data_IF_285590355162
#
_entry.id   IF_285590355162
#
_cell.length_a   1.000
_cell.length_b   1.000
_cell.length_c   1.000
_cell.angle_alpha   90.00
_cell.angle_beta   90.00
_cell.angle_gamma   90.00
#
_symmetry.space_group_name_H-M   'P 1'
#
loop_
_entity.id
_entity.type
_entity.pdbx_description
1 polymer ?
#
# COMPACT_ATOMS: atom_id res chain seq x y z
N UNK A 1 -14.07 6.30 10.17
CA UNK A 1 -12.79 5.23 10.24
C UNK A 1 -11.77 6.12 9.96
N UNK A 2 -10.95 5.86 11.02
CA UNK A 2 -9.37 6.59 10.86
C UNK A 2 -8.51 5.94 9.96
N UNK A 3 -7.75 6.85 9.38
CA UNK A 3 -6.66 6.46 8.31
C UNK A 3 -5.70 5.99 8.85
N UNK A 4 -5.18 4.86 8.07
CA UNK A 4 -4.27 4.12 7.87
C UNK A 4 -2.82 4.90 8.21
N UNK A 5 -2.53 4.39 9.15
CA UNK A 5 -1.00 5.35 9.82
C UNK A 5 0.05 4.48 9.34
N UNK A 6 1.13 5.04 8.27
CA UNK A 6 2.11 3.99 7.71
C UNK A 6 3.05 4.34 9.18
N UNK A 7 4.27 4.03 8.89
CA UNK A 7 5.30 3.38 9.15
C UNK A 7 6.81 2.80 8.68
N UNK A 8 7.59 3.13 8.91
CA UNK A 8 8.92 2.64 8.40
C UNK A 8 9.11 1.55 9.50
N UNK A 9 9.72 0.06 8.72
CA UNK A 9 10.30 -0.93 8.75
C UNK A 9 11.72 -0.94 8.23
N UNK A 10 12.46 -1.73 9.00
CA UNK A 10 14.09 -1.73 8.37
C UNK A 10 14.23 -3.25 8.86
N UNK A 11 14.67 -4.08 7.78
CA UNK A 11 15.08 -5.60 7.91
C UNK A 11 16.11 -5.91 6.85
N UNK A 12 16.34 -7.39 6.92
CA UNK A 12 17.10 -7.58 6.08
C UNK A 12 16.61 -7.72 4.37
N UNK A 13 15.63 -7.26 4.42
CA UNK A 13 14.89 -7.07 2.65
C UNK A 13 15.24 -5.42 2.37
N UNK A 14 15.98 -4.68 3.14
CA UNK A 14 15.54 -2.93 3.40
C UNK A 14 14.71 -2.64 4.29
N UNK A 15 14.42 -0.92 3.23
CA UNK A 15 13.51 -0.01 3.83
C UNK A 15 12.62 -0.67 3.43
N UNK A 16 10.99 -0.79 4.10
CA UNK A 16 9.56 -1.24 3.72
C UNK A 16 9.06 0.03 4.35
N UNK A 17 7.77 0.01 4.05
CA UNK A 17 6.42 0.52 4.50
C UNK A 17 5.49 -0.46 5.00
N UNK A 18 5.21 -0.35 6.05
CA UNK A 18 3.79 -1.21 6.59
C UNK A 18 2.57 -0.24 7.51
N UNK A 19 2.03 -0.86 7.51
CA UNK A 19 1.05 -0.43 8.53
C UNK A 19 -0.12 -1.57 9.42
N UNK A 20 -0.76 -1.10 10.70
CA UNK A 20 -1.57 -1.96 11.06
C UNK A 20 -2.85 -2.48 10.33
N UNK A 21 -2.89 -3.90 10.16
CA UNK A 21 -4.11 -3.64 9.36
C UNK A 21 -5.15 -4.49 10.61
N UNK A 22 -5.08 -4.76 11.83
CA UNK A 22 -5.72 -5.14 12.31
C UNK A 22 -5.95 -6.59 12.62
N UNK A 23 -5.57 -7.56 11.88
CA UNK A 23 -4.82 -9.04 11.69
C UNK A 23 -3.54 -9.28 11.82
N UNK A 24 -3.47 -10.15 12.37
CA UNK A 24 -2.11 -10.92 12.37
C UNK A 24 -1.03 -10.45 11.44
N UNK A 25 -1.62 -9.94 9.89
CA UNK A 25 -0.43 -10.04 9.15
C UNK A 25 0.09 -8.99 9.48
N UNK A 26 1.40 -8.18 8.93
CA UNK A 26 2.53 -7.24 8.76
C UNK A 26 2.38 -6.98 6.88
N UNK A 27 1.82 -6.23 6.68
CA UNK A 27 1.70 -6.32 4.95
C UNK A 27 3.02 -5.10 5.27
N UNK A 28 4.05 -5.22 4.44
CA UNK A 28 5.06 -4.81 4.83
C UNK A 28 5.25 -4.15 2.95
N UNK A 29 5.56 -3.11 2.24
CA UNK A 29 5.95 -2.65 0.99
C UNK A 29 7.01 -2.40 0.89
N UNK A 30 8.09 -3.13 0.36
CA UNK A 30 9.66 -2.93 -0.58
C UNK A 30 9.74 -2.05 -1.40
N UNK A 31 9.66 -0.51 -1.25
CA UNK A 31 9.63 -0.18 -2.34
C UNK A 31 11.55 -0.03 -2.67
N UNK A 32 11.53 0.22 -4.15
CA UNK A 32 13.15 0.34 -4.47
C UNK A 32 12.99 1.76 -5.45
N UNK A 33 14.26 2.58 -5.90
CA UNK A 33 14.69 3.71 -6.75
C UNK A 33 13.62 3.93 -7.63
N UNK A 34 13.00 3.05 -8.51
CA UNK A 34 12.51 3.45 -9.72
C UNK A 34 10.97 2.36 -9.97
N UNK A 35 10.95 1.93 -8.81
CA UNK A 35 9.36 0.78 -8.54
C UNK A 35 8.53 1.16 -7.49
N UNK A 36 7.47 1.57 -7.35
CA UNK A 36 6.88 1.46 -6.03
C UNK A 36 6.70 -0.01 -5.40
N UNK A 37 6.88 -0.48 -4.23
CA UNK A 37 7.04 -1.34 -3.48
C UNK A 37 5.21 -2.03 -3.42
N UNK A 38 4.50 -3.07 -3.25
CA UNK A 38 3.29 -3.89 -3.23
C UNK A 38 2.94 -4.49 -2.27
N UNK A 39 2.09 -4.11 -1.59
CA UNK A 39 1.13 -5.40 -0.54
C UNK A 39 -0.25 -5.57 -0.63
N UNK A 40 -0.32 -6.48 -0.31
CA UNK A 40 -2.12 -7.45 -0.78
C UNK A 40 -2.05 -7.69 0.58
N UNK A 41 -2.85 -7.60 2.15
CA UNK A 41 -3.11 -8.14 3.45
C UNK A 41 -4.55 -9.23 2.92
N UNK A 42 -4.49 -10.18 3.60
CA UNK A 42 -5.49 -11.02 3.70
C UNK A 42 -6.64 -10.76 3.67
N UNK A 43 -6.81 -9.32 4.23
CA UNK A 43 -7.62 -8.55 4.71
C UNK A 43 -8.77 -7.87 3.62
N UNK A 44 -8.26 -8.01 2.14
CA UNK A 44 -8.34 -7.04 1.18
C UNK A 44 -7.68 -5.63 1.12
N UNK A 45 -7.36 -5.47 2.30
CA UNK A 45 -6.50 -4.11 2.06
C UNK A 45 -5.34 -3.96 1.50
N UNK A 46 -5.04 -2.92 0.71
CA UNK A 46 -3.67 -2.89 -0.22
C UNK A 46 -3.38 -1.54 -0.18
N UNK A 47 -1.39 -1.66 -0.27
CA UNK A 47 -0.95 -0.72 -0.34
C UNK A 47 0.57 -0.71 -1.55
N UNK A 48 0.99 0.49 -1.57
CA UNK A 48 1.79 0.57 -2.38
C UNK A 48 2.95 1.70 -1.54
N UNK A 49 4.12 1.62 -1.69
CA UNK A 49 4.89 2.55 -1.54
C UNK A 49 5.81 2.92 -2.67
N UNK A 50 6.57 3.90 -2.61
CA UNK A 50 7.54 4.45 -3.25
C UNK A 50 7.27 5.10 -4.76
N UNK A 51 7.95 4.89 -5.57
CA UNK A 51 7.69 5.84 -6.96
C UNK A 51 6.40 5.47 -7.64
N UNK A 52 5.58 6.69 -8.22
CA UNK A 52 4.31 6.38 -8.83
C UNK A 52 3.38 5.66 -7.82
N UNK A 53 3.38 5.23 -6.42
CA UNK A 53 2.56 4.74 -6.08
C UNK A 53 1.38 4.44 -6.14
N UNK A 54 0.64 5.78 -6.47
CA UNK A 54 -1.03 6.23 -6.89
C UNK A 54 -1.50 5.53 -7.69
N UNK A 55 -0.62 5.97 -9.33
CA UNK A 55 -0.82 4.83 -10.46
C UNK A 55 -0.69 3.94 -10.71
N UNK A 56 0.45 3.10 -9.55
CA UNK A 56 0.37 1.62 -9.52
C UNK A 56 -0.72 1.09 -9.06
N UNK A 57 -1.56 1.87 -8.23
CA UNK A 57 -2.41 1.51 -7.08
C UNK A 57 -3.73 1.34 -7.66
N UNK A 58 -3.63 2.23 -8.89
CA UNK A 58 -5.12 2.66 -10.02
C UNK A 58 -5.08 1.61 -10.77
N UNK A 59 -3.23 1.16 -11.86
CA UNK A 59 -3.55 0.29 -12.09
C UNK A 59 -3.73 -1.08 -11.42
N UNK A 60 -3.41 -1.16 -10.55
CA UNK A 60 -3.68 -2.45 -10.03
C UNK A 60 -5.33 -3.06 -9.67
N UNK A 61 -6.10 -2.14 -9.00
CA UNK A 61 -7.29 -2.12 -9.61
C UNK A 61 -8.24 -2.01 -10.26
N UNK A 62 -7.75 -1.54 -11.93
CA UNK A 62 -8.81 -1.34 -12.90
C UNK A 62 -8.14 -2.82 -13.77
N UNK A 63 -7.29 -3.50 -13.45
CA UNK A 63 -6.68 -4.77 -14.10
C UNK A 63 -7.76 -5.90 -12.99
N UNK A 64 -7.94 -5.76 -11.44
CA UNK A 64 -8.79 -6.21 -10.96
C UNK A 64 -10.10 -6.36 -11.44
N UNK A 65 -10.80 -5.17 -11.09
CA UNK A 65 -12.36 -4.46 -11.90
C UNK A 65 -12.40 -6.00 -12.99
N UNK A 66 -11.25 -5.46 -14.17
CA UNK A 66 -11.69 -6.27 -15.29
C UNK A 66 -11.47 -7.66 -15.14
N UNK A 67 -10.79 -8.53 -14.02
CA UNK A 67 -10.74 -9.93 -14.24
C UNK A 67 -11.21 -10.34 -13.41
N UNK A 68 -12.02 -9.65 -12.49
CA UNK A 68 -12.83 -10.43 -11.17
C UNK A 68 -14.28 -9.70 -11.35
N UNK A 69 -15.29 -10.99 -10.87
CA UNK A 69 -16.85 -10.87 -11.11
C UNK A 69 -17.44 -10.00 -9.91
N UNK A 70 -16.69 -10.08 -8.91
CA UNK A 70 -16.98 -9.41 -7.85
C UNK A 70 -15.77 -8.38 -7.33
N UNK A 71 -15.92 -6.79 -7.31
CA UNK A 71 -14.81 -6.74 -6.13
C UNK A 71 -15.25 -5.72 -5.06
N UNK A 72 -14.95 -5.41 -4.07
CA UNK A 72 -15.58 -4.53 -2.80
C UNK A 72 -15.33 -3.31 -3.32
N UNK A 73 -16.01 -2.47 -2.78
CA UNK A 73 -16.07 -0.63 -2.73
C UNK A 73 -14.40 -0.47 -1.93
N UNK A 74 -13.96 0.65 -2.58
CA UNK A 74 -12.27 0.74 -1.62
C UNK A 74 -12.36 2.00 -1.32
N UNK A 75 -12.44 2.46 0.18
CA UNK A 75 -11.70 3.43 0.57
C UNK A 75 -10.52 3.93 0.05
N UNK A 76 -10.26 4.78 -0.92
CA UNK A 76 -8.47 5.40 -0.85
C UNK A 76 -8.27 6.39 -0.64
N UNK A 77 -6.88 6.56 -0.48
CA UNK A 77 -5.69 7.89 0.02
C UNK A 77 -4.72 7.70 -0.78
N UNK A 78 -4.07 8.90 -0.24
CA UNK A 78 -2.59 8.28 -0.43
C UNK A 78 -1.67 9.23 0.93
N UNK A 79 -0.99 9.01 1.09
CA UNK A 79 -0.04 9.67 2.35
C UNK A 79 1.38 10.01 1.87
N UNK A 80 2.28 9.86 1.95
CA UNK A 80 4.08 10.06 2.39
C UNK A 80 4.37 10.07 3.63
N UNK A 81 5.50 9.56 3.72
CA UNK A 81 6.53 9.20 5.07
C UNK A 81 7.82 9.50 4.07
N UNK A 82 8.77 10.37 5.87
CA UNK A 82 10.02 10.66 5.19
C UNK A 82 10.79 9.51 5.66
N UNK A 83 11.94 9.05 4.88
CA UNK A 83 12.86 8.37 4.99
C UNK A 83 14.09 8.44 4.61
N UNK A 84 15.06 8.81 5.42
CA UNK A 84 16.41 9.39 5.29
C UNK A 84 16.39 10.65 4.56
N UNK A 85 15.77 11.74 4.75
CA UNK A 85 15.21 12.87 4.37
C UNK A 85 14.46 12.78 2.87
N UNK A 86 14.44 11.72 2.73
CA UNK A 86 13.64 11.80 1.20
C UNK A 86 11.90 11.40 1.43
N UNK A 87 11.05 11.46 0.96
CA UNK A 87 9.75 11.08 1.31
C UNK A 87 9.44 9.87 0.14
N UNK A 88 8.78 9.12 0.96
CA UNK A 88 8.65 7.72 0.26
C UNK A 88 6.56 7.86 0.10
N UNK A 89 5.97 7.88 -1.30
CA UNK A 89 5.07 8.49 -1.55
C UNK A 89 3.82 6.73 -1.19
N UNK A 90 3.10 6.89 -0.74
CA UNK A 90 2.18 6.18 0.20
C UNK A 90 0.70 5.86 -0.91
N UNK A 91 -0.21 5.25 -1.15
CA UNK A 91 -1.18 5.03 -1.96
C UNK A 91 -2.02 3.49 -1.40
N UNK A 92 -3.13 3.59 -0.70
CA UNK A 92 -3.91 2.92 0.06
C UNK A 92 -5.08 2.85 -0.51
N UNK A 93 -5.97 1.49 -1.03
CA UNK A 93 -7.36 1.29 -0.94
C UNK A 93 -7.66 -0.29 -0.22
N UNK A 94 -8.28 0.14 0.84
CA UNK A 94 -8.81 -0.46 2.53
C UNK A 94 -10.48 -0.60 1.93
N UNK A 95 -11.07 -2.33 2.05
CA UNK A 95 -12.20 -2.33 1.27
C UNK A 95 -13.14 -1.32 2.70
N UNK A 96 -14.03 -0.77 1.86
CA UNK A 96 -15.07 -0.14 2.39
C UNK A 96 -16.09 -1.09 2.66
N UNK A 97 -16.14 -1.45 3.73
CA UNK A 97 -17.86 -2.41 4.20
C UNK A 97 -18.83 -1.47 4.15
#
# INVERSE_FOLDING_TARGET
MELPQFRLVDDERGAGVTYECGCPCQPTAYPDEEKAGFEHCCCGKVHFAGPSAADALTGYLADRAARRKREPRYLRGRDSIEAAGVAIEVAWAFPAD
#
